data_IF_534508605937
#
_entry.id   IF_534508605937
#
_cell.length_a   1.000
_cell.length_b   1.000
_cell.length_c   1.000
_cell.angle_alpha   90.00
_cell.angle_beta   90.00
_cell.angle_gamma   90.00
#
_symmetry.space_group_name_H-M   'P 1'
#
loop_
_entity.id
_entity.type
_entity.pdbx_description
1 polymer ?
#
# COMPACT_ATOMS: atom_id res chain seq x y z
N UNK A 1 -21.80 -25.73 16.11
CA UNK A 1 -20.74 -25.80 14.91
C UNK A 1 -20.58 -25.01 14.56
N UNK A 2 -21.00 -23.70 14.71
CA UNK A 2 -20.21 -22.44 14.41
C UNK A 2 -19.21 -21.84 15.16
N UNK A 3 -19.37 -22.15 16.98
CA UNK A 3 -17.99 -21.99 17.76
C UNK A 3 -16.77 -22.58 17.51
N UNK A 4 -17.04 -23.85 17.26
CA UNK A 4 -16.10 -24.59 17.25
C UNK A 4 -15.22 -24.34 15.18
N UNK A 5 -15.33 -23.82 14.21
CA UNK A 5 -15.50 -23.11 13.44
C UNK A 5 -14.88 -22.07 13.67
N UNK A 6 -14.83 -20.47 14.83
CA UNK A 6 -14.43 -19.79 14.95
C UNK A 6 -13.26 -20.28 15.77
N UNK A 7 -13.21 -21.18 16.81
CA UNK A 7 -11.95 -21.43 17.49
C UNK A 7 -11.03 -21.85 16.17
N UNK A 8 -11.47 -22.69 15.61
CA UNK A 8 -10.58 -23.54 14.49
C UNK A 8 -9.50 -22.21 13.49
N UNK A 9 -10.82 -21.45 13.54
CA UNK A 9 -9.74 -20.11 12.62
C UNK A 9 -8.93 -19.40 13.78
N UNK A 10 -8.96 -19.36 15.01
CA UNK A 10 -7.81 -18.78 15.97
C UNK A 10 -7.21 -19.68 16.08
N UNK A 11 -7.10 -20.66 16.29
CA UNK A 11 -5.81 -21.64 16.54
C UNK A 11 -5.11 -22.27 15.17
N UNK A 12 -5.46 -22.43 13.85
CA UNK A 12 -5.27 -22.46 13.22
C UNK A 12 -5.67 -21.61 11.91
N UNK A 13 -5.21 -20.43 11.73
CA UNK A 13 -5.81 -20.01 10.14
C UNK A 13 -5.33 -20.77 9.32
N UNK A 14 -6.28 -21.08 8.39
CA UNK A 14 -6.20 -21.38 7.36
C UNK A 14 -5.00 -20.70 6.28
N UNK A 15 -3.96 -21.04 5.76
CA UNK A 15 -3.02 -20.03 4.57
C UNK A 15 -3.91 -19.75 3.91
N UNK A 16 -4.13 -18.87 3.08
CA UNK A 16 -4.37 -17.99 2.40
C UNK A 16 -3.77 -17.85 1.25
N UNK A 17 -4.34 -18.42 0.11
CA UNK A 17 -3.19 -18.49 -0.99
C UNK A 17 -3.45 -17.29 -1.31
N UNK A 18 -2.08 -16.05 -1.46
CA UNK A 18 -2.69 -14.63 -1.54
C UNK A 18 -3.50 -14.45 -3.08
N UNK A 19 -3.92 -14.04 -3.84
CA UNK A 19 -4.28 -13.87 -4.96
C UNK A 19 -3.49 -13.15 -5.98
N UNK A 20 -3.42 -13.00 -7.09
CA UNK A 20 -2.44 -12.21 -7.72
C UNK A 20 -2.39 -10.51 -7.31
N UNK A 21 -3.95 -10.26 -7.42
CA UNK A 21 -4.35 -9.02 -6.95
C UNK A 21 -4.13 -8.53 -5.30
N UNK A 22 -3.82 -9.26 -4.42
CA UNK A 22 -3.77 -8.96 -3.33
C UNK A 22 -1.87 -8.75 -3.30
N UNK A 23 -1.29 -9.53 -3.67
CA UNK A 23 0.12 -9.79 -3.60
C UNK A 23 0.54 -8.48 -4.59
N UNK A 24 -0.12 -7.98 -5.81
CA UNK A 24 0.41 -6.55 -6.07
C UNK A 24 -0.40 -4.75 -4.99
N UNK A 25 -1.03 -5.61 -4.65
CA UNK A 25 -1.07 -4.60 -3.00
C UNK A 25 -0.54 -4.42 -2.16
N UNK A 26 0.14 -5.71 -2.04
CA UNK A 26 1.64 -5.74 -0.42
C UNK A 26 2.42 -5.15 -1.52
N UNK A 27 3.21 -5.49 -2.74
CA UNK A 27 4.28 -4.88 -3.63
C UNK A 27 3.97 -2.98 -3.51
N UNK A 28 2.55 -2.71 -4.14
CA UNK A 28 2.57 -1.55 -3.78
C UNK A 28 2.78 -0.75 -2.57
N UNK A 29 2.17 -1.32 -1.75
CA UNK A 29 2.20 -0.35 -0.09
C UNK A 29 3.65 -0.58 0.09
N UNK A 30 4.56 -1.72 -0.22
CA UNK A 30 6.02 -1.52 0.21
C UNK A 30 6.72 -0.42 -0.83
N UNK A 31 6.27 -0.24 -2.56
CA UNK A 31 6.75 0.72 -2.33
C UNK A 31 6.79 2.01 -2.34
N UNK A 32 5.12 2.25 -2.14
CA UNK A 32 4.72 3.54 -1.85
C UNK A 32 5.39 4.19 -0.29
N UNK A 33 5.75 3.21 0.54
CA UNK A 33 6.58 3.34 1.89
C UNK A 33 7.87 3.88 1.36
N UNK A 34 8.51 3.05 0.86
CA UNK A 34 9.96 3.44 0.24
C UNK A 34 9.91 4.91 -0.62
N UNK A 35 8.92 5.04 -1.23
CA UNK A 35 8.79 6.20 -2.28
C UNK A 35 8.58 7.45 -1.58
N UNK A 36 7.62 7.56 -0.84
CA UNK A 36 7.44 8.75 0.37
C UNK A 36 8.17 8.88 1.54
N UNK A 37 8.92 7.91 1.89
CA UNK A 37 10.30 8.14 2.90
C UNK A 37 11.59 8.59 2.01
N UNK A 38 11.90 8.56 0.85
CA UNK A 38 13.18 8.83 -0.08
C UNK A 38 12.73 10.54 -0.40
N UNK A 39 11.26 11.21 0.55
CA UNK A 39 11.07 12.79 0.14
C UNK A 39 11.26 12.99 1.29
N UNK A 40 11.69 12.54 2.31
CA UNK A 40 11.80 13.43 3.56
C UNK A 40 13.24 14.15 3.34
N UNK A 41 13.09 15.79 3.72
CA UNK A 41 13.67 16.89 4.05
C UNK A 41 14.96 15.77 5.13
N UNK A 42 16.14 15.65 5.25
CA UNK A 42 16.80 15.63 6.43
C UNK A 42 16.89 16.28 7.46
N UNK A 43 16.51 17.79 6.98
CA UNK A 43 16.25 18.35 8.44
C UNK A 43 14.64 18.47 9.37
N UNK A 44 13.62 17.91 8.12
CA UNK A 44 12.35 17.87 8.66
C UNK A 44 12.51 16.77 9.90
N UNK A 45 13.50 15.76 9.35
CA UNK A 45 13.25 14.42 10.17
C UNK A 45 14.09 14.48 11.81
N UNK A 46 14.73 15.78 11.67
CA UNK A 46 15.85 15.91 13.19
C UNK A 46 14.71 17.17 13.86
N UNK A 47 13.62 17.80 13.27
CA UNK A 47 13.16 19.17 14.03
C UNK A 47 12.10 18.14 14.68
N UNK A 48 11.00 17.04 14.13
CA UNK A 48 9.74 15.92 14.41
C UNK A 48 11.14 15.14 15.79
N UNK A 49 11.74 14.49 15.55
CA UNK A 49 12.58 13.39 16.12
C UNK A 49 13.07 13.93 17.51
N UNK A 50 12.90 15.04 17.57
CA UNK A 50 13.14 16.42 18.97
C UNK A 50 12.13 16.30 20.02
N UNK A 51 11.07 16.38 18.93
CA UNK A 51 9.78 16.23 19.98
C UNK A 51 9.27 15.12 20.34
N UNK A 52 9.21 14.38 19.58
CA UNK A 52 8.95 12.81 19.71
C UNK A 52 9.48 11.63 20.63
N UNK A 53 8.89 11.38 21.79
CA UNK A 53 9.35 10.41 22.80
C UNK A 53 9.74 9.13 22.66
N UNK A 54 9.72 8.71 21.40
CA UNK A 54 9.55 7.25 20.90
C UNK A 54 10.80 7.36 19.70
N UNK A 55 11.34 6.25 20.35
CA UNK A 55 12.68 6.23 19.45
C UNK A 55 12.23 4.89 17.95
N UNK A 56 12.39 5.71 16.83
CA UNK A 56 12.28 4.92 15.64
C UNK A 56 13.48 3.82 14.96
N UNK A 57 12.76 2.47 15.54
CA UNK A 57 13.47 1.67 15.00
C UNK A 57 13.52 2.09 13.65
N UNK A 58 14.14 2.70 12.75
CA UNK A 58 14.89 2.84 11.15
C UNK A 58 15.84 1.53 11.23
N UNK A 59 15.03 0.34 10.38
CA UNK A 59 15.96 -0.43 9.86
C UNK A 59 16.87 0.44 8.42
N UNK A 60 18.25 0.48 8.43
CA UNK A 60 19.16 1.13 7.26
C UNK A 60 19.02 0.30 5.94
N UNK A 61 17.74 0.65 5.49
CA UNK A 61 17.44 -0.25 4.27
C UNK A 61 18.13 0.72 3.06
N UNK A 62 19.08 0.66 2.30
CA UNK A 62 19.97 1.46 1.38
C UNK A 62 19.06 2.69 0.89
N UNK A 63 19.52 3.63 1.17
CA UNK A 63 18.37 4.67 0.28
C UNK A 63 18.41 4.97 -0.91
N UNK A 64 17.64 3.93 -1.63
CA UNK A 64 17.41 4.47 -3.10
C UNK A 64 16.64 5.91 -3.30
N UNK A 65 17.04 6.63 -3.78
CA UNK A 65 16.32 7.97 -3.92
C UNK A 65 14.89 8.09 -4.79
N UNK A 66 14.55 8.80 -4.30
CA UNK A 66 13.32 9.05 -5.24
C UNK A 66 13.56 9.01 -6.49
N UNK A 67 14.78 10.27 -7.21
CA UNK A 67 14.86 9.89 -8.60
C UNK A 67 14.74 8.84 -9.59
N UNK A 68 15.97 8.26 -8.56
CA UNK A 68 16.26 7.08 -8.86
C UNK A 68 15.75 5.68 -9.15
N UNK A 69 13.97 5.71 -8.37
CA UNK A 69 12.58 4.89 -8.12
C UNK A 69 11.78 5.65 -9.51
N UNK A 70 11.87 6.99 -9.65
CA UNK A 70 11.01 7.45 -10.58
C UNK A 70 11.54 7.07 -11.97
N UNK A 71 12.89 6.91 -12.18
CA UNK A 71 13.62 6.56 -13.34
C UNK A 71 13.54 4.75 -13.78
N UNK A 72 13.60 4.30 -12.53
CA UNK A 72 13.04 2.60 -12.81
C UNK A 72 11.31 2.40 -13.01
N UNK A 73 10.41 3.32 -12.37
CA UNK A 73 9.09 3.26 -12.78
C UNK A 73 8.90 3.91 -14.13
N UNK A 74 9.49 4.87 -15.43
CA UNK A 74 9.39 5.19 -16.29
C UNK A 74 9.94 3.83 -16.97
N UNK A 75 11.09 3.31 -16.76
CA UNK A 75 11.59 1.88 -18.13
C UNK A 75 10.59 0.66 -17.37
N UNK A 76 9.84 0.56 -16.35
CA UNK A 76 9.02 -0.23 -16.53
C UNK A 76 7.65 0.03 -17.14
N UNK A 77 7.51 1.14 -16.88
CA UNK A 77 6.27 1.88 -17.90
C UNK A 77 6.50 1.44 -19.72
N UNK A 78 7.56 1.98 -20.04
CA UNK A 78 8.36 1.76 -21.45
C UNK A 78 8.34 0.18 -21.83
N UNK A 79 8.60 -1.13 -20.91
CA UNK A 79 8.32 -2.05 -21.19
C UNK A 79 6.93 -2.59 -21.14
N UNK A 80 6.20 -2.42 -20.08
CA UNK A 80 4.75 -2.48 -20.70
C UNK A 80 4.23 -2.45 -21.58
N UNK A 81 4.62 -1.09 -22.31
CA UNK A 81 4.11 -0.81 -23.59
C UNK A 81 4.68 -1.25 -24.66
N UNK A 82 5.51 -1.92 -24.61
CA UNK A 82 6.19 -3.02 -25.92
C UNK A 82 5.00 -3.76 -26.35
N UNK A 83 4.54 -3.34 -27.35
CA UNK A 83 3.71 -4.83 -28.19
C UNK A 83 4.49 -6.04 -28.12
N UNK A 84 4.35 -7.09 -27.23
CA UNK A 84 4.41 -8.82 -27.36
C UNK A 84 5.02 -8.82 -28.84
N UNK A 85 6.03 -8.75 -29.57
CA UNK A 85 6.49 -8.63 -30.89
C UNK A 85 6.29 -10.54 -30.17
N UNK A 86 5.08 -10.84 -30.96
CA UNK A 86 5.05 -12.74 -31.81
C UNK A 86 5.44 -12.80 -32.52
N UNK A 87 6.99 -13.41 -32.88
CA UNK A 87 7.23 -13.84 -33.52
C UNK A 87 6.68 -14.38 -34.71
N UNK A 88 6.26 -14.21 -35.96
CA UNK A 88 5.34 -15.58 -36.71
C UNK A 88 6.55 -16.64 -36.54
N UNK A 89 5.34 -17.26 -36.85
CA UNK A 89 5.96 -18.71 -36.12
C UNK A 89 6.23 -19.36 -37.68
N UNK A 90 7.22 -19.77 -37.92
CA UNK A 90 7.32 -20.22 -39.17
C UNK A 90 7.23 -21.27 -39.38
N UNK A 91 6.58 -21.87 -40.44
CA UNK A 91 5.57 -22.85 -40.87
C UNK A 91 6.35 -23.57 -41.10
N UNK A 92 7.24 -24.99 -40.07
CA UNK A 92 7.89 -26.33 -40.34
C UNK A 92 6.70 -27.80 -40.88
N UNK A 93 7.34 -27.82 -41.69
CA UNK A 93 6.32 -29.47 -41.79
C UNK A 93 5.96 -29.91 -41.37
N UNK A 94 4.68 -31.07 -41.06
CA UNK A 94 4.42 -32.08 -40.37
C UNK A 94 5.21 -33.36 -40.06
N UNK A 95 5.15 -33.57 -38.94
CA UNK A 95 5.81 -34.80 -38.56
C UNK A 95 4.23 -34.65 -36.99
N UNK A 96 3.93 -35.70 -37.13
CA UNK A 96 3.02 -36.02 -36.06
C UNK A 96 2.97 -36.90 -34.51
N UNK A 97 1.92 -36.40 -34.01
CA UNK A 97 1.83 -36.85 -32.28
C UNK A 97 2.41 -35.85 -31.10
N UNK A 98 1.35 -35.67 -30.41
CA UNK A 98 0.84 -36.30 -28.86
C UNK A 98 1.93 -35.05 -28.00
N UNK A 99 1.86 -33.76 -27.93
CA UNK A 99 2.27 -33.23 -26.68
C UNK A 99 1.03 -31.82 -26.40
N UNK A 100 -0.12 -32.42 -25.69
CA UNK A 100 -1.31 -31.12 -25.66
C UNK A 100 -1.53 -30.69 -24.31
N UNK A 101 -0.92 -30.73 -23.68
CA UNK A 101 -1.60 -30.26 -22.12
C UNK A 101 -0.44 -29.06 -21.62
N UNK A 102 0.89 -28.94 -21.76
CA UNK A 102 1.61 -28.04 -21.20
C UNK A 102 1.87 -26.72 -21.60
N UNK A 103 1.74 -26.35 -22.77
CA UNK A 103 1.91 -25.15 -23.66
C UNK A 103 1.33 -24.48 -23.23
N UNK A 104 -0.47 -24.53 -23.13
CA UNK A 104 -1.52 -23.61 -22.75
C UNK A 104 -1.78 -22.83 -21.71
N UNK A 105 -1.42 -23.82 -20.32
CA UNK A 105 -1.04 -23.27 -18.97
C UNK A 105 0.36 -21.80 -18.95
N UNK A 106 1.49 -22.15 -19.54
CA UNK A 106 2.91 -21.22 -19.54
C UNK A 106 2.08 -20.12 -20.19
N UNK A 107 1.47 -20.21 -21.45
CA UNK A 107 1.07 -18.96 -22.23
C UNK A 107 -0.13 -17.78 -21.05
N UNK A 108 -0.84 -18.85 -20.45
CA UNK A 108 -1.83 -17.90 -19.73
C UNK A 108 -1.09 -17.09 -18.26
N UNK A 109 0.00 -17.90 -17.72
CA UNK A 109 0.41 -17.55 -16.41
C UNK A 109 1.23 -15.82 -17.54
N UNK A 110 2.36 -16.16 -18.23
CA UNK A 110 2.58 -15.00 -18.69
C UNK A 110 1.85 -14.00 -19.05
N UNK A 111 0.87 -13.89 -19.63
CA UNK A 111 -0.13 -12.97 -19.49
C UNK A 111 -1.00 -12.10 -18.40
N UNK A 112 -1.22 -13.13 -17.31
CA UNK A 112 -1.74 -12.56 -16.38
C UNK A 112 -0.92 -11.67 -15.39
N UNK A 113 0.73 -12.17 -15.19
CA UNK A 113 2.11 -11.62 -14.94
C UNK A 113 2.03 -9.90 -15.62
N UNK A 114 2.14 -9.80 -16.73
CA UNK A 114 1.90 -8.48 -17.31
C UNK A 114 0.41 -7.98 -17.04
N UNK A 115 -0.36 -8.08 -17.08
CA UNK A 115 -1.49 -7.19 -16.59
C UNK A 115 -1.45 -7.14 -15.21
N UNK A 116 -1.08 -7.56 -14.05
CA UNK A 116 -1.05 -7.38 -12.98
C UNK A 116 0.88 -6.32 -12.69
N UNK A 117 1.62 -6.61 -13.89
CA UNK A 117 3.01 -5.60 -13.46
C UNK A 117 2.33 -4.42 -14.08
N UNK A 118 1.24 -4.05 -15.11
CA UNK A 118 0.74 -3.26 -15.70
C UNK A 118 0.21 -2.06 -14.79
N UNK A 119 -0.86 -2.89 -14.05
CA UNK A 119 -1.38 -2.34 -12.85
C UNK A 119 -0.35 -1.23 -11.89
N UNK A 120 0.40 -2.38 -11.58
CA UNK A 120 1.24 -1.94 -10.31
C UNK A 120 1.95 -0.97 -10.67
N UNK A 121 2.26 -0.68 -11.75
CA UNK A 121 3.27 0.20 -12.52
C UNK A 121 2.10 1.80 -12.91
N UNK A 122 0.90 1.67 -13.21
CA UNK A 122 -0.02 2.81 -12.96
C UNK A 122 0.16 3.29 -11.57
N UNK A 123 -0.62 1.99 -10.47
CA UNK A 123 -0.50 3.23 -9.24
C UNK A 123 0.27 3.33 -8.38
N UNK A 124 1.21 3.07 -8.82
CA UNK A 124 2.67 4.09 -8.50
C UNK A 124 2.99 5.37 -9.06
N UNK A 125 2.65 5.17 -10.28
CA UNK A 125 2.68 6.84 -11.25
C UNK A 125 1.82 7.21 -11.07
N UNK A 126 0.45 6.72 -10.63
CA UNK A 126 -0.29 7.90 -9.58
C UNK A 126 -0.32 8.18 -8.45
N UNK A 127 0.72 7.40 -7.57
CA UNK A 127 1.09 7.84 -6.57
C UNK A 127 2.24 9.30 -6.45
N UNK A 128 3.02 9.07 -7.32
CA UNK A 128 4.07 9.89 -7.96
C UNK A 128 3.89 10.90 -8.54
N UNK A 129 2.45 11.10 -8.86
CA UNK A 129 2.29 12.26 -9.83
C UNK A 129 0.82 13.57 -8.57
N UNK A 130 0.80 12.61 -7.03
CA UNK A 130 -0.58 13.04 -6.37
C UNK A 130 0.45 14.01 -5.43
N UNK A 131 -0.47 14.33 -5.39
CA UNK A 131 -0.06 15.90 -4.05
C UNK A 131 0.60 15.03 -2.78
N UNK A 132 0.30 13.72 -2.71
CA UNK A 132 0.23 13.14 -1.55
C UNK A 132 2.11 13.02 -1.57
N UNK A 133 2.91 12.74 -2.79
CA UNK A 133 3.93 12.63 -3.22
C UNK A 133 4.66 13.96 -2.68
N UNK A 134 4.22 15.16 -2.29
CA UNK A 134 5.00 16.40 -2.24
C UNK A 134 4.66 17.07 -0.78
N UNK A 135 3.94 16.10 0.06
CA UNK A 135 3.86 16.29 0.95
C UNK A 135 4.92 15.62 2.10
N UNK A 136 4.90 16.26 3.58
CA UNK A 136 6.23 15.97 4.34
C UNK A 136 5.50 14.81 5.48
N UNK A 137 5.89 13.24 5.02
CA UNK A 137 5.81 11.95 5.66
C UNK A 137 5.96 12.49 7.07
N UNK A 138 5.09 12.00 8.10
CA UNK A 138 5.65 12.08 9.58
C UNK A 138 5.97 10.95 9.98
N UNK A 139 5.27 9.76 9.37
CA UNK A 139 5.37 7.85 9.34
C UNK A 139 4.85 7.24 8.20
N UNK A 140 5.06 6.26 8.09
CA UNK A 140 5.18 5.41 6.91
C UNK A 140 4.86 3.88 7.31
N UNK A 141 4.15 2.94 6.89
CA UNK A 141 3.67 1.79 7.48
C UNK A 141 3.92 2.06 9.25
N UNK A 142 3.12 2.47 9.77
CA UNK A 142 3.72 2.79 11.14
C UNK A 142 2.93 1.45 11.99
N UNK A 143 3.20 0.79 12.78
CA UNK A 143 2.26 -0.30 13.82
C UNK A 143 1.93 0.54 14.68
N UNK A 144 0.77 0.95 15.46
CA UNK A 144 0.51 1.06 16.67
C UNK A 144 -0.37 -0.14 17.51
N UNK A 145 0.25 -0.13 18.62
CA UNK A 145 -0.78 -0.43 19.74
C UNK A 145 -1.29 0.17 20.82
N UNK A 146 -2.42 -0.03 21.17
CA UNK A 146 -2.94 1.13 22.61
C UNK A 146 -3.94 -0.10 23.52
N UNK A 147 -3.35 0.09 24.81
CA UNK A 147 -4.21 -0.69 25.33
C UNK A 147 -5.30 0.43 26.22
N UNK A 148 -6.56 -0.06 25.68
CA UNK A 148 -8.06 0.66 25.99
C UNK A 148 -8.78 0.23 26.99
N UNK A 149 -8.74 0.56 28.14
CA UNK A 149 -9.41 0.28 29.21
C UNK A 149 -10.65 -0.47 28.80
N UNK A 150 -11.26 -1.70 28.86
CA UNK A 150 -12.36 -2.02 29.46
C UNK A 150 -12.20 -2.84 27.87
N UNK A 151 -11.19 -2.66 27.01
CA UNK A 151 -11.30 -3.57 25.71
C UNK A 151 -10.09 -4.65 25.48
N UNK A 152 -9.13 -3.75 25.89
CA UNK A 152 -7.68 -4.46 26.06
C UNK A 152 -7.12 -4.11 24.99
N UNK A 153 -5.34 -4.64 24.37
CA UNK A 153 -4.65 -4.55 23.41
C UNK A 153 -6.00 -3.90 22.15
N UNK A 154 -5.82 -3.22 21.30
CA UNK A 154 -5.84 -2.29 20.35
C UNK A 154 -4.92 -2.55 19.37
N UNK A 155 -4.80 -2.78 18.22
CA UNK A 155 -3.25 -3.10 17.12
C UNK A 155 -4.00 -1.98 15.64
N UNK A 156 -3.38 -1.58 15.19
CA UNK A 156 -3.39 -0.66 13.69
C UNK A 156 -2.34 -0.43 13.34
N UNK A 157 -1.99 -0.72 11.99
CA UNK A 157 -1.21 -0.29 10.95
C UNK A 157 -1.57 0.68 10.16
N UNK A 158 -0.94 1.68 9.99
CA UNK A 158 -0.88 3.41 9.39
C UNK A 158 -0.10 3.24 8.24
N UNK A 159 -0.71 3.50 6.95
CA UNK A 159 -0.24 3.36 5.56
C UNK A 159 0.86 4.75 5.57
N UNK A 160 0.18 5.50 5.63
CA UNK A 160 0.84 7.04 6.01
C UNK A 160 0.60 7.88 6.93
N UNK A 161 1.58 9.07 7.25
CA UNK A 161 0.89 9.77 7.99
C UNK A 161 1.35 11.12 7.85
N UNK A 162 1.06 11.89 7.50
CA UNK A 162 1.62 13.61 6.97
C UNK A 162 1.31 14.52 7.77
N UNK A 163 2.20 15.44 8.28
CA UNK A 163 2.03 16.92 8.65
C UNK A 163 1.24 17.78 8.37
N UNK A 164 0.47 18.67 9.21
CA UNK A 164 -0.39 19.12 8.89
C UNK A 164 -1.90 18.31 7.98
N UNK A 165 -3.12 19.59 8.07
CA UNK A 165 -4.60 18.76 7.44
C UNK A 165 -4.24 18.41 6.47
N UNK A 166 -5.77 17.95 6.18
CA UNK A 166 -6.27 17.22 4.52
C UNK A 166 -6.02 18.52 3.33
N UNK A 167 -6.90 19.65 3.98
CA UNK A 167 -6.49 20.71 3.63
C UNK A 167 -4.93 21.65 4.08
N UNK A 168 -4.16 21.74 2.91
CA UNK A 168 -2.83 22.10 3.06
C UNK A 168 -3.08 23.82 4.22
N UNK A 169 -4.01 24.60 3.59
CA UNK A 169 -4.29 26.33 4.33
C UNK A 169 -4.63 26.11 5.87
N UNK A 170 -5.31 24.55 6.79
CA UNK A 170 -5.64 24.06 7.51
C UNK A 170 -4.85 23.77 9.08
N UNK A 171 -4.81 25.36 9.80
CA UNK A 171 -3.77 26.23 10.88
C UNK A 171 -4.43 24.71 11.80
N UNK A 172 -5.19 24.42 12.27
CA UNK A 172 -6.10 22.98 13.07
C UNK A 172 -5.71 21.50 13.01
N UNK A 173 -5.57 21.28 11.70
CA UNK A 173 -4.98 19.47 11.73
C UNK A 173 -3.48 19.60 11.98
N UNK A 174 -2.94 18.86 12.81
CA UNK A 174 -1.75 18.55 13.36
C UNK A 174 -0.96 17.62 12.24
N UNK A 175 -2.12 16.36 12.05
CA UNK A 175 -1.62 15.06 11.24
C UNK A 175 -2.84 14.91 10.47
N UNK A 176 -2.31 14.17 8.76
CA UNK A 176 -3.35 13.48 8.37
C UNK A 176 -2.80 11.95 8.14
N UNK A 177 -3.91 11.30 8.04
CA UNK A 177 -3.46 9.84 7.96
C UNK A 177 -4.19 8.98 6.60
N UNK A 178 -3.35 9.10 5.95
CA UNK A 178 -3.70 8.54 4.75
C UNK A 178 -3.45 7.28 4.20
N UNK A 179 -4.75 6.02 3.89
CA UNK A 179 -4.42 4.62 3.73
C UNK A 179 -5.06 4.19 2.23
N UNK A 180 -4.09 3.88 1.86
CA UNK A 180 -3.97 3.79 0.32
C UNK A 180 -4.94 1.95 0.06
N UNK A 181 -5.50 2.40 -1.13
CA UNK A 181 -6.68 1.29 -1.48
C UNK A 181 -5.92 1.08 -2.90
N UNK A 182 -5.78 0.21 -3.54
CA UNK A 182 -5.51 -0.66 -4.80
C UNK A 182 -6.86 -1.27 -5.48
N UNK A 183 -7.62 -1.49 -4.13
CA UNK A 183 -9.10 -1.64 -4.83
C UNK A 183 -10.04 -1.12 -5.63
N UNK A 184 -11.31 -1.10 -6.38
CA UNK A 184 -12.01 -0.09 -6.69
C UNK A 184 -13.04 0.39 -5.35
N UNK A 185 -13.63 1.86 -5.32
CA UNK A 185 -13.86 2.80 -4.80
C UNK A 185 -15.49 1.78 -4.10
N UNK A 186 -16.02 1.37 -3.15
CA UNK A 186 -16.94 1.15 -2.50
C UNK A 186 -18.37 1.58 -2.78
N UNK A 187 -18.87 1.37 -2.94
CA UNK A 187 -20.61 1.91 -4.32
C UNK A 187 -21.88 1.65 -2.86
N UNK A 188 -21.57 0.65 -2.06
CA UNK A 188 -22.65 0.62 -1.33
C UNK A 188 -22.88 0.90 -0.02
N UNK A 189 -23.32 1.33 0.67
CA UNK A 189 -23.58 2.19 1.88
C UNK A 189 -22.86 1.68 3.34
N UNK A 190 -23.08 0.50 3.21
CA UNK A 190 -22.54 -0.12 4.55
C UNK A 190 -20.92 -0.49 4.39
N UNK A 191 -20.17 -0.63 3.35
CA UNK A 191 -19.11 -0.76 2.87
C UNK A 191 -18.19 0.34 2.97
N UNK A 192 -18.74 1.92 2.59
CA UNK A 192 -18.54 2.98 2.75
C UNK A 192 -18.38 3.18 4.21
N UNK A 193 -19.39 3.04 5.23
CA UNK A 193 -19.39 3.26 6.50
C UNK A 193 -18.16 2.21 7.08
N UNK A 194 -18.20 1.09 7.00
CA UNK A 194 -17.05 0.23 7.24
C UNK A 194 -15.85 0.86 6.92
N UNK A 195 -15.46 1.42 5.67
CA UNK A 195 -13.89 2.19 5.67
C UNK A 195 -14.04 3.59 6.30
N UNK A 196 -15.18 4.36 6.52
CA UNK A 196 -14.86 5.31 7.01
C UNK A 196 -14.64 5.22 8.68
N UNK A 197 -15.24 3.75 9.12
CA UNK A 197 -14.94 3.46 10.62
C UNK A 197 -13.36 2.98 10.70
N UNK A 198 -12.97 2.88 9.72
CA UNK A 198 -11.43 2.47 9.78
C UNK A 198 -11.02 3.89 9.94
N UNK A 199 -10.96 4.03 9.45
CA UNK A 199 -10.59 6.43 9.34
C UNK A 199 -10.40 6.56 10.68
N UNK A 200 -11.33 6.26 11.30
CA UNK A 200 -11.78 6.69 12.59
C UNK A 200 -10.93 5.83 13.75
N UNK A 201 -10.97 4.56 13.37
CA UNK A 201 -10.16 4.00 14.21
C UNK A 201 -8.49 4.25 14.61
N UNK A 202 -8.00 4.93 13.26
CA UNK A 202 -6.35 4.94 12.68
C UNK A 202 -6.33 6.25 13.73
N UNK A 203 -7.38 7.32 13.81
CA UNK A 203 -7.31 8.56 14.25
C UNK A 203 -7.63 8.43 15.73
N UNK A 204 -8.23 7.85 16.14
CA UNK A 204 -8.16 7.31 17.52
C UNK A 204 -6.91 6.45 18.33
N UNK A 205 -5.95 5.91 16.91
CA UNK A 205 -5.13 5.34 17.35
C UNK A 205 -3.72 5.72 17.52
N UNK A 206 -3.81 7.02 16.95
CA UNK A 206 -3.28 8.18 16.09
C UNK A 206 -2.96 9.03 17.48
N UNK A 207 -3.97 9.67 17.86
CA UNK A 207 -4.64 10.60 19.24
C UNK A 207 -4.13 10.02 20.52
N UNK A 208 -4.48 8.62 20.57
CA UNK A 208 -3.82 7.91 21.89
C UNK A 208 -1.97 8.13 21.67
N UNK A 209 -1.45 7.35 20.92
CA UNK A 209 -0.51 8.03 21.07
C UNK A 209 0.75 8.76 21.18
N UNK A 210 0.23 9.61 20.33
CA UNK A 210 1.13 11.14 20.39
C UNK A 210 0.45 11.99 20.78
N UNK A 211 -0.64 11.49 22.01
CA UNK A 211 -1.28 12.55 22.78
C UNK A 211 -1.69 13.70 21.92
N UNK A 212 -2.57 14.05 21.51
CA UNK A 212 -3.22 14.97 20.79
C UNK A 212 -4.22 15.20 20.48
N UNK A 213 -4.83 16.14 20.51
CA UNK A 213 -6.69 15.73 20.50
C UNK A 213 -7.13 15.33 19.28
N UNK A 214 -7.78 14.97 18.83
CA UNK A 214 -8.60 13.70 17.45
C UNK A 214 -9.16 14.83 16.74
N UNK A 215 -9.45 15.88 17.17
CA UNK A 215 -9.98 17.06 15.93
C UNK A 215 -8.54 17.57 14.98
N UNK A 216 -7.61 17.06 15.81
CA UNK A 216 -6.30 17.77 15.05
C UNK A 216 -5.69 16.62 14.13
N UNK A 217 -6.56 15.75 13.84
CA UNK A 217 -5.75 14.60 13.11
C UNK A 217 -7.08 14.43 11.79
N UNK A 218 -6.64 14.59 10.45
CA UNK A 218 -7.68 14.45 9.43
C UNK A 218 -7.33 12.73 9.03
N UNK A 219 -8.20 12.24 8.34
CA UNK A 219 -8.26 11.15 7.63
C UNK A 219 -8.60 10.45 6.48
N UNK A 220 -7.89 10.26 5.67
CA UNK A 220 -8.62 9.79 4.30
C UNK A 220 -8.28 8.35 3.58
N UNK A 221 -9.13 8.11 2.73
CA UNK A 221 -8.66 7.05 2.00
C UNK A 221 -8.31 7.28 0.86
N UNK A 222 -7.02 7.38 0.24
CA UNK A 222 -7.05 7.20 -1.43
C UNK A 222 -6.54 6.19 -2.06
N UNK A 223 -7.35 6.45 -3.64
CA UNK A 223 -7.71 5.07 -3.85
C UNK A 223 -6.57 5.65 -5.31
N UNK A 224 -5.55 4.48 -5.76
CA UNK A 224 -4.74 4.75 -6.87
C UNK A 224 -5.40 3.49 -8.04
N UNK A 225 -6.36 2.82 -7.89
CA UNK A 225 -7.01 2.08 -8.98
C UNK A 225 -7.84 3.00 -10.13
#
# INVERSE_FOLDING_TARGET
REERLYWRSIIRPIPRISSPAAEAGTQFHAWAEQFINAGKPDEAVLAYEAESSMPHTGQDAGFVSREAMLADLAERERQCRKPSTRQPAVPQPTAQQSASAVSAASATSISSDNATESKLVAWQRRLAESSWAKRIPAWTERAIVVDVPGVGLVNGKLDAVFIGGLDPSSTTARFTVVDWKTGRRPTKPDDITRKLAQLDMYRLLLAAVEGVELDSIDATLYYVS
#
